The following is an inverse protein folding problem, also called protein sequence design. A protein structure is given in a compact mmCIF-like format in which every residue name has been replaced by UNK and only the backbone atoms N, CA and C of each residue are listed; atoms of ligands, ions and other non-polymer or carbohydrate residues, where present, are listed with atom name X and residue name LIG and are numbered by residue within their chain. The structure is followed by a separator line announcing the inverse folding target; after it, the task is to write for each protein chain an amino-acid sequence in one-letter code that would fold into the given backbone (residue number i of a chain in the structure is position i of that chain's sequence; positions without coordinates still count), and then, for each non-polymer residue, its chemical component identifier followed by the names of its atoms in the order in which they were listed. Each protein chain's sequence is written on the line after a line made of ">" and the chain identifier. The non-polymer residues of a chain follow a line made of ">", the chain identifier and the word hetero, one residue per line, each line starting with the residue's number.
data_IF_156072969748
#
_entry.id   IF_156072969748
#
_cell.length_a   1.000
_cell.length_b   1.000
_cell.length_c   1.000
_cell.angle_alpha   90.00
_cell.angle_beta   90.00
_cell.angle_gamma   90.00
#
_symmetry.space_group_name_H-M   'P 1'
#
loop_
_entity.id
_entity.type
_entity.pdbx_description
1 polymer ?
#
# COMPACT_ATOMS: atom_id res chain seq x y z
N UNK A 1 -20.14 -0.84 24.30
CA UNK A 1 -18.78 -0.18 23.81
C UNK A 1 -18.30 -0.44 22.95
N UNK A 2 -18.10 1.08 22.11
CA UNK A 2 -17.96 1.31 20.93
C UNK A 2 -16.23 0.41 20.79
N UNK A 3 -16.01 -0.50 19.63
CA UNK A 3 -14.60 -1.03 19.94
C UNK A 3 -14.03 0.20 19.06
N UNK A 4 -12.84 0.85 19.29
CA UNK A 4 -12.02 1.35 19.05
C UNK A 4 -11.19 1.00 18.36
N UNK A 5 -11.38 0.93 17.02
CA UNK A 5 -11.31 0.71 15.53
C UNK A 5 -10.81 1.52 14.57
N UNK A 6 -9.80 1.27 13.82
CA UNK A 6 -8.98 2.06 12.69
C UNK A 6 -9.14 1.14 11.34
N UNK A 7 -9.80 1.04 10.43
CA UNK A 7 -9.74 0.32 9.14
C UNK A 7 -9.34 1.52 8.21
N UNK A 8 -8.28 0.66 7.50
CA UNK A 8 -7.57 1.34 6.34
C UNK A 8 -7.79 0.66 5.45
N UNK A 9 -7.71 0.75 3.95
CA UNK A 9 -7.56 0.27 2.51
C UNK A 9 -6.64 0.79 1.89
N UNK A 10 -5.89 0.32 1.12
CA UNK A 10 -5.56 0.80 -0.50
C UNK A 10 -6.29 0.13 -1.17
N UNK A 11 -5.83 1.36 -2.53
CA UNK A 11 -6.75 0.99 -3.96
C UNK A 11 -6.09 -0.46 -4.70
N UNK A 12 -6.74 -1.01 -5.34
CA UNK A 12 -6.14 -2.26 -6.00
C UNK A 12 -4.97 -1.88 -6.70
N UNK A 13 -4.81 -0.69 -7.36
CA UNK A 13 -3.70 -0.99 -7.55
C UNK A 13 -2.59 -0.29 -7.36
N UNK A 14 -2.87 0.41 -6.06
CA UNK A 14 -1.55 1.05 -5.34
C UNK A 14 -1.27 2.65 -5.72
N UNK A 15 -2.12 3.12 -6.55
CA UNK A 15 -2.38 4.11 -7.18
C UNK A 15 -2.59 5.61 -6.44
N UNK A 16 -3.25 5.24 -5.51
CA UNK A 16 -3.38 6.00 -3.76
C UNK A 16 -2.33 5.35 -2.75
N UNK A 17 -1.33 6.34 -2.62
CA UNK A 17 -0.44 5.85 -1.27
C UNK A 17 -0.99 5.74 -0.47
N UNK A 18 -0.96 4.98 0.53
CA UNK A 18 -1.45 4.84 2.63
C UNK A 18 -0.29 4.20 2.85
N UNK A 19 0.31 5.32 3.98
CA UNK A 19 0.97 5.33 4.32
C UNK A 19 0.64 5.09 6.24
N UNK A 20 1.49 4.40 6.93
CA UNK A 20 1.39 4.24 8.67
C UNK A 20 2.61 4.31 9.34
N UNK A 21 2.29 4.57 10.65
CA UNK A 21 3.47 4.23 11.47
C UNK A 21 2.71 3.64 12.69
N UNK A 22 3.09 2.36 13.33
CA UNK A 22 2.46 2.06 14.18
C UNK A 22 3.57 2.19 15.96
N UNK A 23 3.50 3.09 16.54
CA UNK A 23 4.91 3.03 16.82
C UNK A 23 4.33 3.65 18.85
N UNK A 24 5.10 3.88 19.92
CA UNK A 24 4.25 4.00 20.93
C UNK A 24 3.05 4.05 21.59
N UNK A 25 2.35 3.12 21.03
CA UNK A 25 0.85 3.24 21.05
C UNK A 25 0.03 4.07 20.45
N UNK A 26 0.78 4.64 19.32
CA UNK A 26 0.15 5.74 18.57
C UNK A 26 0.07 5.19 17.02
N UNK A 27 -1.06 5.51 16.63
CA UNK A 27 -1.17 5.18 15.20
C UNK A 27 -1.21 6.28 14.45
N UNK A 28 -0.32 6.47 13.48
CA UNK A 28 -0.64 7.26 12.47
C UNK A 28 -0.42 6.88 11.26
N UNK A 29 -1.19 7.80 10.40
CA UNK A 29 -1.53 7.62 8.67
C UNK A 29 -1.80 8.76 7.99
N UNK A 30 -2.03 8.60 6.82
CA UNK A 30 -2.07 9.42 6.29
C UNK A 30 -1.40 9.06 4.31
N UNK A 31 -2.11 9.55 3.53
CA UNK A 31 -1.91 9.55 2.21
C UNK A 31 -0.44 10.36 2.11
N UNK A 32 0.30 10.59 2.60
CA UNK A 32 1.65 11.98 2.47
C UNK A 32 2.73 10.99 3.58
N UNK A 33 3.58 10.79 3.72
CA UNK A 33 4.93 10.23 4.46
C UNK A 33 4.94 11.62 5.26
N UNK A 34 4.97 12.88 4.71
CA UNK A 34 5.49 14.37 5.31
C UNK A 34 3.98 14.73 6.14
N UNK A 35 2.78 13.98 6.36
CA UNK A 35 1.86 14.20 7.42
C UNK A 35 2.03 13.08 8.64
N UNK A 36 2.80 12.15 8.88
CA UNK A 36 3.23 11.42 9.50
C UNK A 36 4.60 12.18 10.10
N UNK A 37 4.93 12.26 9.48
CA UNK A 37 6.03 13.23 10.11
C UNK A 37 6.34 14.60 10.51
N UNK A 38 5.02 14.67 10.52
CA UNK A 38 4.93 16.57 11.56
C UNK A 38 5.00 15.72 12.34
N UNK A 39 4.43 14.88 13.12
CA UNK A 39 4.49 14.57 14.53
C UNK A 39 6.19 14.30 14.59
N UNK A 40 6.83 14.95 15.65
CA UNK A 40 8.22 14.85 16.53
C UNK A 40 8.47 13.38 16.72
N UNK A 41 7.59 12.33 17.26
CA UNK A 41 7.83 11.33 17.75
C UNK A 41 8.08 10.20 17.08
N UNK A 42 8.13 10.44 15.80
CA UNK A 42 8.70 9.46 14.26
C UNK A 42 9.71 9.72 13.99
N UNK A 43 10.33 8.76 14.40
CA UNK A 43 11.85 8.88 14.05
C UNK A 43 12.48 9.17 12.54
N UNK A 44 12.95 9.86 11.89
CA UNK A 44 13.43 9.97 10.97
C UNK A 44 14.86 9.36 10.16
N UNK A 45 15.05 7.98 10.85
CA UNK A 45 15.86 7.28 10.18
C UNK A 45 15.82 6.21 9.24
N UNK A 46 16.54 6.94 8.39
CA UNK A 46 16.41 5.55 6.69
C UNK A 46 16.81 5.15 7.13
N UNK A 47 15.92 4.14 6.34
CA UNK A 47 15.62 2.55 5.84
C UNK A 47 16.81 2.04 4.66
N UNK A 48 17.97 1.57 4.97
CA UNK A 48 18.88 1.61 3.60
C UNK A 48 18.83 0.86 3.29
N UNK A 49 17.93 -0.16 3.46
CA UNK A 49 17.25 -1.40 2.75
C UNK A 49 16.46 -0.64 1.11
N UNK A 50 15.57 0.12 1.85
CA UNK A 50 15.12 0.60 1.08
C UNK A 50 15.13 1.84 -0.10
N UNK A 51 16.43 2.27 0.12
CA UNK A 51 17.38 3.36 -0.35
C UNK A 51 18.05 2.24 -1.67
N UNK A 52 18.61 1.13 -1.26
CA UNK A 52 19.55 0.10 -1.88
C UNK A 52 17.86 -0.62 -3.14
N UNK A 53 16.85 -0.74 -3.08
CA UNK A 53 15.77 -0.86 -3.47
C UNK A 53 15.55 0.17 -4.42
N UNK A 54 15.69 1.53 -3.84
CA UNK A 54 15.46 2.63 -4.77
C UNK A 54 16.20 3.13 -5.85
N UNK A 55 17.54 2.97 -5.42
CA UNK A 55 18.69 3.22 -6.13
C UNK A 55 18.82 1.89 -7.30
N UNK A 56 18.71 0.88 -6.82
CA UNK A 56 18.24 -0.56 -8.48
C UNK A 56 16.99 -0.95 -9.44
N UNK A 57 16.15 0.14 -8.60
CA UNK A 57 14.87 0.10 -9.27
C UNK A 57 14.17 1.00 -9.80
N UNK A 58 14.38 2.36 -9.21
CA UNK A 58 13.85 3.85 -9.40
C UNK A 58 12.47 3.62 -8.67
N UNK A 59 12.60 2.90 -7.54
CA UNK A 59 11.05 2.87 -6.60
C UNK A 59 11.68 2.21 -5.46
N UNK A 60 10.54 2.57 -4.38
CA UNK A 60 10.70 1.21 -3.07
C UNK A 60 9.63 1.02 -3.52
N UNK A 61 9.49 -0.54 -2.95
CA UNK A 61 8.60 -1.32 -3.31
C UNK A 61 7.93 -1.17 -1.80
N UNK A 62 6.16 -1.37 -1.67
CA UNK A 62 5.56 -1.69 -0.20
C UNK A 62 5.87 -3.03 0.19
N UNK A 63 5.96 -3.16 2.01
CA UNK A 63 5.88 -1.61 2.45
C UNK A 63 6.47 -0.85 3.01
N UNK A 64 8.07 -0.50 2.36
CA UNK A 64 9.46 -0.25 2.71
C UNK A 64 8.96 1.24 2.24
N UNK A 65 9.18 2.16 3.26
CA UNK A 65 9.61 3.68 2.40
C UNK A 65 10.94 4.35 2.74
N UNK A 66 11.68 5.21 2.15
CA UNK A 66 12.83 5.66 2.44
C UNK A 66 13.29 5.94 4.09
N UNK A 67 11.90 5.73 5.01
CA UNK A 67 12.13 6.23 6.52
C UNK A 67 11.56 4.57 6.99
N UNK A 68 12.54 4.01 8.24
CA UNK A 68 12.49 3.35 8.71
C UNK A 68 11.72 2.91 9.60
N UNK A 69 11.21 4.10 10.01
CA UNK A 69 9.33 4.47 11.42
C UNK A 69 8.17 4.26 10.14
N UNK A 70 8.26 4.59 8.34
CA UNK A 70 7.07 4.47 8.28
C UNK A 70 6.95 3.38 7.10
N UNK A 71 5.64 2.76 6.98
CA UNK A 71 5.72 1.63 6.41
C UNK A 71 4.18 2.00 5.45
N UNK A 72 4.25 1.11 3.81
CA UNK A 72 2.90 1.89 3.13
C UNK A 72 2.74 0.58 3.47
N UNK A 73 0.82 0.27 2.91
CA UNK A 73 0.11 -0.46 2.86
C UNK A 73 0.33 -1.40 1.00
N UNK A 74 0.58 -2.47 0.78
CA UNK A 74 0.30 -2.87 -0.25
C UNK A 74 -0.91 -2.56 -1.11
N UNK A 75 -0.38 -2.98 -2.58
CA UNK A 75 -1.72 -2.57 -3.52
C UNK A 75 -2.79 -3.40 -3.11
N UNK A 76 -4.19 -3.69 -2.86
CA UNK A 76 -4.99 -4.15 -2.95
C UNK A 76 -5.18 -4.76 -1.34
N UNK A 77 -4.11 -3.92 -0.64
CA UNK A 77 -3.95 -4.78 0.77
C UNK A 77 -5.20 -3.59 2.04
N UNK A 78 -5.70 -4.26 2.92
CA UNK A 78 -6.03 -3.40 3.72
C UNK A 78 -5.82 -3.89 4.97
N UNK A 79 -5.98 -2.76 6.15
CA UNK A 79 -5.34 -3.61 7.69
C UNK A 79 -6.66 -2.76 8.47
N UNK A 80 -6.43 -3.42 9.24
CA UNK A 80 -7.43 -3.14 10.55
C UNK A 80 -6.57 -3.10 12.02
N UNK A 81 -6.83 -2.01 12.41
CA UNK A 81 -6.25 -1.49 14.04
C UNK A 81 -6.77 -1.71 14.62
N UNK A 82 -6.40 -2.25 16.05
CA UNK A 82 -6.86 -1.78 17.31
C UNK A 82 -6.32 -1.87 18.72
N UNK A 83 -6.70 -1.94 19.81
CA UNK A 83 -5.67 -1.47 20.88
C UNK A 83 -4.72 -3.27 20.87
N UNK A 84 -4.63 -3.86 20.33
CA UNK A 84 -3.81 -5.08 20.52
C UNK A 84 -2.95 -4.72 19.14
N UNK A 85 -2.74 -4.18 18.23
CA UNK A 85 -2.08 -3.72 17.24
C UNK A 85 -3.17 -3.62 15.61
N UNK A 86 -1.86 -4.07 14.52
CA UNK A 86 -2.70 -3.95 13.16
C UNK A 86 -2.67 -5.72 12.30
N UNK A 87 -4.16 -5.86 12.26
CA UNK A 87 -4.16 -7.32 11.52
C UNK A 87 -4.26 -6.83 9.69
N UNK A 88 -3.50 -7.52 9.12
CA UNK A 88 -3.37 -6.92 7.29
C UNK A 88 -3.93 -8.15 6.60
N UNK A 89 -4.23 -7.71 5.60
CA UNK A 89 -4.89 -8.77 4.50
C UNK A 89 -5.26 -8.29 3.26
N UNK A 90 -5.22 -8.94 2.06
CA UNK A 90 -5.27 -8.58 0.81
C UNK A 90 -6.61 -9.37 0.44
N UNK A 91 -6.89 -7.40 0.13
CA UNK A 91 -9.02 -8.02 -0.47
C UNK A 91 -9.00 -8.11 -2.00
N UNK A 92 -7.94 -7.84 -2.54
CA UNK A 92 -7.74 -7.67 -4.44
C UNK A 92 -6.24 -8.08 -4.50
N UNK A 93 -6.08 -8.95 -5.51
CA UNK A 93 -4.82 -9.31 -6.28
C UNK A 93 -4.98 -9.11 -7.52
N UNK A 94 -4.24 -8.67 -8.80
CA UNK A 94 -4.15 -8.67 -10.08
C UNK A 94 -4.54 -10.36 -10.50
N UNK A 95 -5.41 -10.54 -11.10
CA UNK A 95 -6.12 -11.65 -11.43
C UNK A 95 -4.94 -12.18 -12.71
N UNK A 96 -4.11 -12.83 -12.53
CA UNK A 96 -3.27 -13.64 -13.47
C UNK A 96 -4.18 -15.03 -13.93
N UNK A 97 -4.66 -14.08 -15.58
CA UNK A 97 -4.98 -15.83 -16.45
C UNK A 97 -4.48 -15.60 -17.04
N UNK A 98 -4.20 -17.00 -17.41
CA UNK A 98 -2.96 -17.27 -18.94
C UNK A 98 -3.67 -16.47 -20.24
N UNK A 99 -3.61 -15.74 -20.82
CA UNK A 99 -4.02 -15.11 -22.18
C UNK A 99 -3.73 -16.68 -23.10
N UNK A 100 -5.55 -16.50 -23.57
CA UNK A 100 -6.05 -17.36 -24.94
C UNK A 100 -5.07 -17.18 -25.85
N UNK A 101 -4.34 -17.73 -26.89
CA UNK A 101 -3.95 -17.72 -28.21
C UNK A 101 -4.23 -16.50 -28.32
N UNK A 102 -3.68 -15.90 -28.94
CA UNK A 102 -4.13 -14.43 -29.54
C UNK A 102 -5.59 -14.56 -29.95
N UNK A 103 -6.53 -13.74 -29.82
CA UNK A 103 -7.50 -13.70 -30.56
C UNK A 103 -7.81 -13.12 -31.84
N UNK A 104 -8.45 -13.22 -32.41
CA UNK A 104 -8.56 -11.66 -33.96
C UNK A 104 -8.83 -10.43 -33.37
N UNK A 105 -8.12 -9.92 -33.72
CA UNK A 105 -8.13 -8.30 -33.10
C UNK A 105 -9.45 -7.85 -33.33
N UNK A 106 -10.52 -8.23 -34.64
CA UNK A 106 -11.59 -7.69 -34.54
C UNK A 106 -12.82 -7.76 -33.25
N UNK A 107 -12.89 -9.17 -32.63
CA UNK A 107 -13.01 -9.64 -31.43
C UNK A 107 -12.59 -9.09 -30.59
N UNK A 108 -11.33 -8.44 -30.18
CA UNK A 108 -10.98 -7.66 -28.96
C UNK A 108 -11.48 -6.59 -29.15
N UNK A 109 -12.00 -5.78 -30.68
CA UNK A 109 -12.58 -4.27 -30.56
C UNK A 109 -13.86 -4.12 -30.19
N UNK A 110 -14.66 -5.00 -30.91
CA UNK A 110 -16.11 -5.68 -30.34
C UNK A 110 -16.63 -5.40 -29.28
N UNK A 111 -15.52 -6.59 -28.42
CA UNK A 111 -15.80 -6.58 -26.78
C UNK A 111 -15.25 -5.21 -26.01
N UNK A 112 -14.54 -4.34 -26.55
CA UNK A 112 -13.99 -3.43 -25.78
C UNK A 112 -14.95 -1.58 -26.32
N UNK A 113 -15.71 -1.79 -27.15
CA UNK A 113 -16.39 -1.26 -27.81
C UNK A 113 -18.22 -1.43 -27.25
N UNK A 114 -18.83 -2.61 -26.83
CA UNK A 114 -19.84 -3.13 -26.41
C UNK A 114 -20.24 -2.92 -25.03
N UNK A 115 -19.17 -2.39 -24.33
CA UNK A 115 -19.35 -1.94 -22.73
C UNK A 115 -19.28 -0.68 -22.57
#
# INVERSE_FOLDING_TARGET
>A
VSAQRLFLARDPLGVKPLFYSDRAGTLRFGSEIKAILSDPEVERTPDLEALDAFLTFSYTPAPATGFAAVRQLSPGQCALFDRRGGRFWSYWGCPYRERPARGDFAAAVAEFTTR
#
